data_IF_381338709112
#
_entry.id   IF_381338709112
#
_cell.length_a   1.000
_cell.length_b   1.000
_cell.length_c   1.000
_cell.angle_alpha   90.00
_cell.angle_beta   90.00
_cell.angle_gamma   90.00
#
_symmetry.space_group_name_H-M   'P 1'
#
loop_
_entity.id
_entity.type
_entity.pdbx_description
1 polymer ?
#
# COMPACT_ATOMS: atom_id res chain seq x y z
N UNK A 1 19.99 -9.90 26.81
CA UNK A 1 18.94 -9.51 28.15
C UNK A 1 18.08 -7.93 27.50
N UNK A 2 16.82 -8.38 27.02
CA UNK A 2 16.23 -7.03 26.96
C UNK A 2 15.73 -6.01 27.77
N UNK A 3 16.25 -5.21 28.03
CA UNK A 3 16.39 -4.04 28.93
C UNK A 3 15.41 -2.94 28.87
N UNK A 4 14.54 -3.26 27.76
CA UNK A 4 13.32 -2.35 27.59
C UNK A 4 12.32 -3.53 28.20
N UNK A 5 12.22 -4.50 27.80
CA UNK A 5 11.44 -5.71 28.37
C UNK A 5 11.51 -5.55 30.13
N UNK A 6 12.12 -5.71 30.62
CA UNK A 6 12.78 -5.01 32.28
C UNK A 6 11.95 -4.15 32.59
N UNK A 7 12.23 -2.71 31.69
CA UNK A 7 11.82 -1.49 32.05
C UNK A 7 10.06 -1.35 32.12
N UNK A 8 9.57 -2.42 30.81
CA UNK A 8 8.11 -2.38 31.00
C UNK A 8 7.50 -3.25 32.03
N UNK A 9 8.19 -4.56 32.15
CA UNK A 9 7.53 -5.60 32.85
C UNK A 9 7.45 -5.47 34.13
N UNK A 10 9.24 -4.63 34.24
CA UNK A 10 9.30 -4.19 35.73
C UNK A 10 8.20 -3.07 36.66
N UNK A 11 7.17 -2.37 35.79
CA UNK A 11 6.01 -1.78 36.32
C UNK A 11 4.65 -2.21 37.13
N UNK A 12 5.00 -3.67 36.98
CA UNK A 12 3.76 -4.15 37.37
C UNK A 12 4.48 -4.81 38.73
N UNK A 13 4.74 -4.05 39.66
CA UNK A 13 4.93 -4.27 40.92
C UNK A 13 5.98 -3.25 41.82
N UNK A 14 5.87 -2.80 41.29
CA UNK A 14 7.20 -1.71 42.22
C UNK A 14 6.52 -0.92 42.89
N UNK A 15 7.27 0.00 43.63
CA UNK A 15 6.93 1.13 44.48
C UNK A 15 6.81 2.31 43.44
N UNK A 16 6.23 3.14 43.78
CA UNK A 16 5.29 3.97 43.03
C UNK A 16 6.84 5.54 42.54
N UNK A 17 7.50 5.46 43.29
CA UNK A 17 8.84 6.07 43.05
C UNK A 17 9.66 5.47 41.73
N UNK A 18 10.18 4.18 41.98
CA UNK A 18 10.50 3.28 40.87
C UNK A 18 9.87 3.11 39.78
N UNK A 19 8.70 3.25 39.55
CA UNK A 19 7.57 2.89 38.44
C UNK A 19 7.81 4.62 37.78
N UNK A 20 7.97 5.89 38.06
CA UNK A 20 8.00 7.00 38.01
C UNK A 20 9.95 6.99 37.30
N UNK A 21 11.09 6.36 37.73
CA UNK A 21 11.97 5.90 37.26
C UNK A 21 12.32 5.11 36.40
N UNK A 22 11.52 3.77 36.00
CA UNK A 22 11.56 3.00 35.07
C UNK A 22 10.75 4.05 33.53
N UNK A 23 9.48 5.02 33.65
CA UNK A 23 9.13 5.66 33.06
C UNK A 23 10.18 6.76 32.54
N UNK A 24 10.68 7.33 33.46
CA UNK A 24 11.57 8.20 33.34
C UNK A 24 12.23 7.90 31.78
N UNK A 25 13.46 6.75 32.77
CA UNK A 25 14.07 6.37 31.71
C UNK A 25 13.76 5.66 30.34
N UNK A 26 12.71 5.42 30.50
CA UNK A 26 11.89 4.93 28.83
C UNK A 26 11.72 6.13 27.76
N UNK A 27 11.26 7.15 28.96
CA UNK A 27 10.99 8.53 27.87
C UNK A 27 12.08 9.11 27.45
N UNK A 28 13.51 8.91 28.16
CA UNK A 28 14.99 9.50 27.72
C UNK A 28 15.66 8.58 27.64
N UNK A 29 15.46 7.41 27.09
CA UNK A 29 16.36 6.28 26.89
C UNK A 29 17.40 6.58 25.54
N UNK A 30 16.82 7.56 24.46
CA UNK A 30 17.92 7.96 23.74
C UNK A 30 18.97 8.60 24.48
N UNK A 31 19.21 9.02 25.88
CA UNK A 31 20.23 9.81 25.96
C UNK A 31 20.58 9.32 27.53
N UNK A 32 20.40 8.69 28.05
CA UNK A 32 20.81 7.45 28.71
C UNK A 32 22.46 7.53 28.81
N UNK A 33 22.84 6.69 27.60
CA UNK A 33 24.21 6.11 27.68
C UNK A 33 25.19 8.00 27.41
N UNK A 34 24.90 8.74 27.61
CA UNK A 34 26.04 9.84 27.49
C UNK A 34 25.99 10.97 28.81
N UNK A 35 24.85 10.24 29.87
CA UNK A 35 24.26 11.12 30.93
C UNK A 35 25.19 10.32 32.36
N UNK A 36 26.25 10.95 32.95
CA UNK A 36 26.62 10.51 33.97
C UNK A 36 25.40 10.15 35.15
N UNK A 37 25.87 9.48 36.34
CA UNK A 37 25.41 9.22 36.95
C UNK A 37 24.44 10.39 37.86
N UNK A 38 25.14 11.52 38.25
CA UNK A 38 24.86 12.62 39.07
C UNK A 38 23.85 13.08 37.85
N UNK A 39 24.00 13.06 36.50
CA UNK A 39 22.71 14.27 35.72
C UNK A 39 22.07 13.55 35.31
N UNK A 40 22.04 11.79 35.33
CA UNK A 40 20.78 11.55 35.51
C UNK A 40 19.87 11.17 37.37
N UNK A 41 20.73 11.42 38.06
CA UNK A 41 20.10 11.47 39.73
C UNK A 41 19.74 13.35 39.50
N UNK A 42 19.97 13.61 39.32
CA UNK A 42 19.61 15.42 38.49
C UNK A 42 18.59 15.56 37.85
N UNK A 43 18.05 14.84 36.65
CA UNK A 43 17.32 15.03 35.80
C UNK A 43 16.07 14.01 35.87
N UNK A 44 15.55 13.25 36.91
CA UNK A 44 15.10 12.52 37.53
C UNK A 44 14.52 12.73 39.03
N UNK A 45 15.08 13.79 39.33
CA UNK A 45 14.50 14.46 40.86
C UNK A 45 14.99 13.38 42.10
N UNK A 46 15.79 12.58 41.73
CA UNK A 46 16.43 11.82 42.76
C UNK A 46 17.94 12.17 43.20
N UNK A 47 17.37 10.99 44.11
CA UNK A 47 19.45 10.39 44.88
C UNK A 47 19.99 9.51 44.32
N UNK A 48 21.22 9.61 43.76
CA UNK A 48 22.25 9.04 43.33
C UNK A 48 22.24 7.28 44.30
N UNK A 49 21.64 7.41 44.94
CA UNK A 49 21.63 5.95 45.93
C UNK A 49 20.35 5.28 45.44
N UNK A 50 19.53 6.27 45.59
CA UNK A 50 17.78 5.91 44.80
C UNK A 50 18.18 5.11 43.17
N UNK A 51 18.64 5.91 42.40
CA UNK A 51 19.04 5.55 41.10
C UNK A 51 20.05 4.20 40.83
N UNK A 52 20.92 3.96 42.28
CA UNK A 52 21.26 2.53 42.61
C UNK A 52 20.43 1.58 42.83
N UNK A 53 19.45 1.86 43.59
CA UNK A 53 18.80 1.04 44.09
C UNK A 53 17.67 0.18 43.09
N UNK A 54 17.42 1.21 42.37
CA UNK A 54 16.50 1.22 41.26
C UNK A 54 17.43 0.26 40.13
N UNK A 55 18.47 0.21 39.44
CA UNK A 55 19.43 -0.61 38.68
C UNK A 55 19.18 -1.97 39.44
N UNK A 56 19.46 -2.23 40.90
CA UNK A 56 19.11 -3.49 41.44
C UNK A 56 18.02 -4.05 41.09
N UNK A 57 16.85 -3.47 41.36
CA UNK A 57 15.25 -3.87 41.37
C UNK A 57 14.90 -4.23 40.41
N UNK A 58 15.65 -3.82 38.86
CA UNK A 58 15.33 -4.42 37.38
C UNK A 58 16.54 -5.57 37.34
N UNK A 59 17.19 -6.00 37.86
CA UNK A 59 18.34 -7.07 37.84
C UNK A 59 19.41 -6.51 37.27
N UNK A 60 20.18 -5.32 37.52
CA UNK A 60 21.62 -4.79 36.94
C UNK A 60 22.16 -4.89 38.35
N UNK A 61 23.95 -5.16 37.90
CA UNK A 61 24.02 -5.02 39.31
C UNK A 61 24.49 -4.23 39.83
N UNK A 62 24.39 -3.16 39.15
CA UNK A 62 25.33 -1.51 39.38
C UNK A 62 24.15 -0.34 38.22
N UNK A 63 24.24 0.86 38.51
CA UNK A 63 23.82 1.75 37.44
C UNK A 63 24.89 1.76 36.01
N UNK A 64 25.53 1.23 36.08
CA UNK A 64 26.89 1.39 34.92
C UNK A 64 26.74 0.32 33.76
N UNK A 65 26.46 -1.05 34.88
CA UNK A 65 25.59 -2.41 34.54
C UNK A 65 24.28 -2.02 33.27
N UNK A 66 23.35 -1.00 34.30
CA UNK A 66 21.91 -0.82 33.94
C UNK A 66 22.58 0.21 32.19
N UNK A 67 23.19 1.13 31.98
CA UNK A 67 23.77 2.35 31.26
C UNK A 67 24.62 1.13 30.20
N UNK A 68 25.39 0.00 30.75
CA UNK A 68 25.86 -0.80 29.43
C UNK A 68 24.80 -1.49 28.34
N UNK A 69 23.97 -1.96 29.42
CA UNK A 69 22.84 -2.96 29.05
C UNK A 69 22.04 -1.90 27.88
N UNK A 70 21.35 -0.94 28.36
CA UNK A 70 21.14 0.42 27.36
C UNK A 70 22.13 0.76 25.83
N UNK A 71 23.34 0.86 26.26
CA UNK A 71 23.79 1.04 24.99
C UNK A 71 24.09 0.40 24.44
N UNK A 72 24.02 -1.49 24.25
CA UNK A 72 24.06 -1.99 23.53
C UNK A 72 22.85 -2.52 22.84
N UNK A 73 21.53 -1.81 23.40
CA UNK A 73 20.57 -2.26 22.77
C UNK A 73 20.36 -1.23 21.63
N UNK A 74 20.54 -0.09 22.12
CA UNK A 74 20.90 0.94 21.01
C UNK A 74 21.93 0.86 19.72
N UNK A 75 22.72 0.09 19.92
CA UNK A 75 23.33 -0.43 18.90
C UNK A 75 23.32 -1.30 18.50
N UNK A 76 22.44 -2.51 18.83
CA UNK A 76 21.26 -3.46 17.88
C UNK A 76 20.29 -2.85 17.03
N UNK A 77 19.96 -2.14 17.65
CA UNK A 77 18.55 -1.38 17.29
C UNK A 77 18.99 -0.41 15.63
N UNK A 78 20.43 0.36 15.99
CA UNK A 78 20.79 0.99 14.85
C UNK A 78 21.53 -0.06 14.10
N UNK A 79 21.82 -0.98 13.68
CA UNK A 79 22.81 -2.05 12.78
C UNK A 79 21.10 -2.74 12.39
N UNK A 80 20.08 -2.91 12.75
CA UNK A 80 18.90 -3.19 12.20
C UNK A 80 17.97 -2.35 11.31
N UNK A 81 18.17 -0.75 11.31
CA UNK A 81 17.77 0.30 10.84
C UNK A 81 18.61 0.34 9.08
N UNK A 82 18.02 0.31 7.91
CA UNK A 82 18.98 0.31 6.69
C UNK A 82 18.76 2.03 6.51
N UNK A 83 19.85 2.84 6.68
CA UNK A 83 19.60 4.27 6.63
C UNK A 83 18.67 4.46 5.34
N UNK A 84 17.85 5.56 6.02
CA UNK A 84 16.52 5.85 5.28
C UNK A 84 17.07 6.60 4.20
N UNK A 85 16.96 6.50 2.72
CA UNK A 85 17.36 7.42 2.09
C UNK A 85 16.67 9.04 2.20
N UNK A 86 17.77 9.63 2.39
CA UNK A 86 17.75 11.15 2.69
C UNK A 86 16.37 11.99 1.59
N UNK A 87 15.63 12.84 1.99
CA UNK A 87 14.97 12.92 1.22
C UNK A 87 15.20 14.54 0.69
N UNK A 88 15.36 13.95 -0.85
CA UNK A 88 16.36 14.73 -1.46
C UNK A 88 16.64 13.67 -3.02
N UNK A 89 16.23 12.99 -3.47
CA UNK A 89 16.28 12.32 -4.72
C UNK A 89 15.47 13.27 -5.38
N UNK A 90 15.98 13.55 -6.47
CA UNK A 90 15.09 13.92 -7.28
C UNK A 90 14.02 13.23 -8.13
N UNK A 91 13.80 11.86 -7.93
CA UNK A 91 13.16 10.71 -7.92
C UNK A 91 11.62 11.49 -8.35
N UNK A 92 11.08 12.11 -7.81
CA UNK A 92 9.45 12.74 -7.71
C UNK A 92 9.40 13.89 -8.88
N UNK A 93 10.35 14.40 -9.36
CA UNK A 93 10.36 15.19 -11.00
C UNK A 93 10.42 14.34 -12.39
N UNK A 94 8.79 14.69 -12.73
CA UNK A 94 8.80 14.44 -13.79
C UNK A 94 9.80 14.64 -14.75
N UNK A 95 10.16 13.93 -15.92
CA UNK A 95 10.58 14.62 -17.05
C UNK A 95 10.47 16.05 -17.81
N UNK A 96 9.42 16.12 -18.02
CA UNK A 96 8.58 17.51 -18.30
C UNK A 96 9.12 18.65 -17.51
N UNK A 97 8.89 18.47 -16.33
CA UNK A 97 9.62 19.62 -14.95
C UNK A 97 11.07 19.38 -14.68
N UNK A 98 11.83 18.81 -15.37
CA UNK A 98 13.53 18.34 -15.07
C UNK A 98 13.71 19.33 -16.50
N UNK A 99 13.24 19.15 -17.57
CA UNK A 99 13.48 19.79 -18.88
C UNK A 99 13.12 21.60 -18.86
N UNK A 100 11.42 21.87 -18.02
CA UNK A 100 11.37 23.02 -18.07
C UNK A 100 12.54 23.55 -16.73
N UNK A 101 12.87 23.03 -16.23
CA UNK A 101 14.18 23.56 -15.16
C UNK A 101 15.10 23.99 -15.44
N UNK A 102 16.00 22.74 -16.19
CA UNK A 102 17.10 22.94 -17.55
C UNK A 102 16.60 23.69 -18.21
N UNK A 103 15.94 24.31 -19.24
CA UNK A 103 15.52 25.64 -19.55
C UNK A 103 15.81 26.51 -19.01
N UNK A 104 15.41 27.10 -18.26
CA UNK A 104 15.07 28.03 -17.02
C UNK A 104 16.47 28.34 -16.35
N UNK A 105 17.15 27.42 -16.36
CA UNK A 105 18.91 27.24 -16.20
C UNK A 105 20.20 27.70 -17.12
N UNK A 106 19.25 27.54 -18.61
CA UNK A 106 19.92 27.75 -19.53
C UNK A 106 21.00 26.50 -20.42
N UNK A 107 20.99 25.45 -19.51
CA UNK A 107 21.12 24.14 -20.24
C UNK A 107 20.28 23.71 -21.06
N UNK A 108 21.48 23.39 -22.19
CA UNK A 108 21.01 22.86 -23.41
C UNK A 108 20.43 21.34 -23.46
N UNK A 109 19.40 20.75 -23.85
CA UNK A 109 18.92 19.63 -24.00
C UNK A 109 19.87 18.58 -24.02
N UNK A 110 20.63 18.47 -24.90
CA UNK A 110 22.17 17.38 -25.14
C UNK A 110 22.47 17.19 -23.98
N UNK A 111 22.67 18.40 -22.71
CA UNK A 111 23.75 18.26 -21.93
C UNK A 111 22.37 17.39 -20.57
N UNK A 112 21.38 17.60 -20.75
CA UNK A 112 20.12 16.73 -19.78
C UNK A 112 20.15 15.24 -20.68
N UNK A 113 20.39 14.95 -21.93
CA UNK A 113 20.14 13.98 -21.85
C UNK A 113 21.32 12.86 -21.87
N UNK A 114 22.82 13.21 -22.17
CA UNK A 114 23.72 13.01 -21.75
C UNK A 114 24.08 12.65 -19.93
N UNK A 115 23.23 13.58 -19.34
CA UNK A 115 23.43 13.91 -17.82
C UNK A 115 22.66 12.50 -17.66
N UNK A 116 21.12 12.52 -17.85
CA UNK A 116 20.20 11.50 -17.91
C UNK A 116 20.46 10.10 -18.39
N UNK A 117 21.43 10.25 -19.52
CA UNK A 117 22.25 8.75 -19.67
C UNK A 117 23.17 7.96 -18.84
N UNK A 118 24.08 9.28 -18.25
CA UNK A 118 25.02 9.12 -17.14
C UNK A 118 24.64 8.73 -16.02
N UNK A 119 23.39 8.94 -15.27
CA UNK A 119 22.90 8.12 -13.95
C UNK A 119 21.77 7.31 -14.27
N UNK A 120 21.79 6.37 -15.05
CA UNK A 120 21.22 5.39 -15.83
C UNK A 120 19.78 6.00 -15.87
N UNK A 121 19.10 6.90 -16.05
CA UNK A 121 17.85 7.62 -16.45
C UNK A 121 16.93 7.08 -17.81
N UNK A 122 17.08 6.11 -18.73
CA UNK A 122 16.53 6.12 -19.54
C UNK A 122 15.64 5.42 -18.92
N UNK A 123 14.68 6.13 -18.80
CA UNK A 123 13.42 6.14 -18.77
C UNK A 123 13.14 6.31 -21.14
N UNK A 124 13.21 5.05 -21.29
CA UNK A 124 12.87 4.93 -22.45
C UNK A 124 11.25 5.59 -22.36
N UNK A 125 11.28 6.78 -22.72
CA UNK A 125 9.89 7.69 -22.41
C UNK A 125 8.74 6.89 -22.51
N UNK A 126 7.90 6.58 -21.57
CA UNK A 126 7.07 5.63 -21.44
C UNK A 126 6.04 5.80 -22.27
N UNK A 127 5.69 5.17 -23.54
CA UNK A 127 5.80 5.95 -24.84
C UNK A 127 4.30 5.37 -25.05
N UNK A 128 3.58 4.56 -24.02
CA UNK A 128 2.43 4.61 -23.36
C UNK A 128 1.66 5.95 -22.95
N UNK A 129 2.03 6.02 -21.72
CA UNK A 129 2.53 7.77 -21.06
C UNK A 129 2.34 8.66 -21.99
N UNK A 130 3.08 8.73 -23.23
CA UNK A 130 2.94 9.46 -24.10
C UNK A 130 2.10 9.22 -24.98
N UNK A 131 1.55 8.43 -25.46
CA UNK A 131 -0.07 8.27 -26.33
C UNK A 131 -0.82 8.39 -25.95
N UNK A 132 -1.20 8.09 -24.35
CA UNK A 132 -2.53 8.59 -23.19
C UNK A 132 -2.67 10.26 -23.99
N UNK A 133 -1.43 10.88 -22.70
CA UNK A 133 -1.41 12.05 -22.99
C UNK A 133 -1.78 12.88 -24.35
N UNK A 134 -1.29 11.83 -25.10
CA UNK A 134 -1.76 13.28 -26.87
C UNK A 134 -2.55 12.46 -27.67
N UNK A 135 -3.79 11.60 -27.17
CA UNK A 135 -5.01 10.49 -27.73
C UNK A 135 -5.95 11.72 -27.96
N UNK A 136 -6.19 12.75 -27.43
CA UNK A 136 -6.94 13.92 -28.10
C UNK A 136 -6.15 14.66 -29.02
N UNK A 137 -4.64 14.74 -28.99
CA UNK A 137 -3.95 15.67 -30.04
C UNK A 137 -4.17 14.81 -31.44
N UNK A 138 -3.98 13.27 -31.85
CA UNK A 138 -4.10 12.74 -33.14
C UNK A 138 -5.38 13.31 -33.77
N UNK A 139 -5.59 12.84 -34.93
CA UNK A 139 -6.34 12.55 -35.88
C UNK A 139 -7.39 11.42 -35.79
N UNK A 140 -8.40 11.59 -36.12
CA UNK A 140 -9.90 10.77 -35.68
C UNK A 140 -8.92 8.90 -36.10
N UNK A 141 -8.44 9.11 -37.25
CA UNK A 141 -7.42 7.48 -37.49
C UNK A 141 -6.28 7.22 -37.40
N UNK A 142 -5.52 8.48 -36.70
CA UNK A 142 -4.20 8.04 -35.46
C UNK A 142 -5.13 7.71 -33.87
N UNK A 143 -5.89 8.25 -33.49
CA UNK A 143 -6.63 7.79 -32.66
C UNK A 143 -6.83 6.36 -32.54
N UNK A 144 -7.25 5.68 -33.50
CA UNK A 144 -8.16 4.61 -33.85
C UNK A 144 -6.66 3.71 -33.33
N UNK A 145 -5.43 4.23 -34.08
CA UNK A 145 -4.09 3.33 -33.70
C UNK A 145 -3.60 3.47 -32.74
N UNK A 146 -3.69 5.04 -31.83
CA UNK A 146 -3.24 4.72 -30.32
C UNK A 146 -4.32 3.59 -29.45
N UNK A 147 -5.53 3.53 -29.82
CA UNK A 147 -5.97 3.02 -29.03
C UNK A 147 -6.02 1.18 -28.96
N UNK A 148 -6.14 0.44 -30.41
CA UNK A 148 -5.80 -0.62 -30.93
C UNK A 148 -4.87 -0.95 -29.86
N UNK A 149 -3.31 0.26 -29.86
CA UNK A 149 -1.90 -0.27 -29.19
C UNK A 149 -2.04 -0.47 -27.75
N UNK A 150 -2.96 0.82 -27.11
CA UNK A 150 -3.18 0.78 -25.26
C UNK A 150 -4.12 -0.50 -25.41
N UNK A 151 -4.99 -1.13 -26.21
CA UNK A 151 -5.98 -2.48 -26.13
C UNK A 151 -5.28 -3.62 -25.41
N UNK A 152 -4.03 -3.32 -26.54
CA UNK A 152 -2.98 -4.99 -26.51
C UNK A 152 -1.62 -4.42 -27.16
N UNK A 153 -0.86 -4.13 -25.68
CA UNK A 153 0.64 -3.89 -26.37
C UNK A 153 1.36 -4.51 -26.47
N UNK A 154 1.34 -5.55 -26.18
CA UNK A 154 1.97 -6.99 -26.55
C UNK A 154 1.53 -7.33 -27.70
N UNK A 155 0.86 -7.62 -28.62
CA UNK A 155 0.40 -7.61 -29.73
C UNK A 155 0.72 -6.11 -30.91
N UNK A 156 1.06 -5.48 -30.28
CA UNK A 156 1.36 -4.31 -31.37
C UNK A 156 2.56 -3.99 -31.21
N UNK A 157 3.67 -4.82 -29.88
CA UNK A 157 4.82 -4.99 -30.06
C UNK A 157 5.63 -5.63 -31.31
N UNK A 158 4.72 -7.08 -31.51
CA UNK A 158 5.29 -8.14 -32.11
C UNK A 158 4.41 -7.80 -33.42
N UNK A 159 3.40 -7.14 -33.62
CA UNK A 159 2.59 -7.34 -34.99
C UNK A 159 3.61 -6.50 -36.59
N UNK A 160 3.27 -6.88 -37.55
CA UNK A 160 3.35 -6.42 -38.71
C UNK A 160 2.94 -5.02 -38.87
N UNK A 161 3.26 -4.33 -39.44
CA UNK A 161 2.09 -3.08 -40.17
C UNK A 161 0.98 -3.24 -40.88
N UNK A 162 0.82 -4.09 -41.59
CA UNK A 162 -0.63 -4.68 -42.04
C UNK A 162 -1.44 -5.31 -41.21
N UNK A 163 -0.90 -6.13 -39.88
CA UNK A 163 -1.56 -6.69 -38.85
C UNK A 163 -2.36 -5.56 -37.48
N UNK A 164 -0.98 -4.70 -37.48
CA UNK A 164 -1.57 -3.41 -36.66
C UNK A 164 -3.02 -2.81 -37.56
N UNK A 165 -2.10 -2.85 -38.76
CA UNK A 165 -3.54 -1.68 -39.69
C UNK A 165 -4.36 -2.07 -39.90
N UNK A 166 -4.52 -3.50 -39.97
CA UNK A 166 -6.15 -4.23 -40.00
C UNK A 166 -7.00 -4.54 -38.82
N UNK A 167 -5.72 -4.00 -37.46
CA UNK A 167 -6.24 -4.35 -36.45
C UNK A 167 -6.92 -3.02 -35.91
N UNK A 168 -6.44 -1.74 -36.52
CA UNK A 168 -6.85 -0.99 -35.89
C UNK A 168 -8.07 -0.19 -37.29
N UNK A 169 -8.10 -0.70 -38.38
CA UNK A 169 -9.24 -0.35 -39.25
C UNK A 169 -8.55 1.08 -40.31
N UNK A 170 -7.17 1.17 -40.23
CA UNK A 170 -6.95 1.95 -41.10
C UNK A 170 -5.84 1.60 -41.98
N UNK A 171 -4.90 2.65 -42.84
CA UNK A 171 -4.28 1.77 -43.98
C UNK A 171 -2.88 1.86 -43.45
N UNK A 172 -1.71 1.50 -44.13
CA UNK A 172 -0.65 1.30 -43.44
C UNK A 172 0.56 2.53 -43.08
N UNK A 173 0.15 3.35 -44.31
CA UNK A 173 0.82 4.60 -44.70
C UNK A 173 -0.19 6.04 -43.22
N UNK A 174 -1.43 5.34 -42.59
CA UNK A 174 -1.69 5.54 -41.39
C UNK A 174 -0.54 5.12 -40.21
N UNK A 175 -0.36 4.38 -39.95
CA UNK A 175 0.50 4.04 -39.02
C UNK A 175 1.75 4.42 -39.14
N UNK A 176 2.89 4.50 -39.83
CA UNK A 176 3.78 5.11 -40.58
C UNK A 176 3.60 6.52 -39.81
N UNK A 177 2.64 7.42 -40.19
CA UNK A 177 1.94 9.12 -39.61
C UNK A 177 1.52 9.08 -38.33
N UNK A 178 1.13 7.82 -37.36
CA UNK A 178 1.04 7.50 -36.23
C UNK A 178 2.45 7.25 -35.66
N UNK A 179 3.55 6.67 -36.01
CA UNK A 179 4.29 6.22 -35.07
C UNK A 179 5.73 7.87 -34.95
N UNK A 180 5.34 8.82 -36.16
CA UNK A 180 5.87 10.18 -36.25
C UNK A 180 5.00 10.73 -35.23
N UNK A 181 3.52 11.13 -35.28
CA UNK A 181 3.31 11.63 -34.56
C UNK A 181 3.41 11.68 -32.75
N UNK A 182 3.31 10.28 -32.92
CA UNK A 182 3.68 9.88 -31.55
C UNK A 182 5.26 9.82 -30.31
N UNK A 183 6.09 10.75 -31.68
CA UNK A 183 7.39 10.88 -31.32
C UNK A 183 8.52 9.80 -31.61
N UNK A 184 8.13 8.83 -32.83
CA UNK A 184 9.11 8.00 -32.76
C UNK A 184 9.65 8.18 -34.18
N UNK A 185 10.72 7.81 -34.43
CA UNK A 185 11.49 8.20 -35.66
C UNK A 185 10.74 7.71 -36.94
N UNK A 186 10.12 6.00 -36.65
CA UNK A 186 9.79 5.21 -37.87
C UNK A 186 8.66 3.87 -36.74
N UNK A 187 8.01 2.95 -37.62
CA UNK A 187 7.17 2.00 -36.81
C UNK A 187 8.08 0.94 -36.47
N UNK A 188 9.56 1.35 -36.43
CA UNK A 188 10.34 -0.18 -35.99
C UNK A 188 10.92 0.54 -34.80
N UNK A 189 11.19 1.58 -34.19
CA UNK A 189 11.37 2.73 -33.53
C UNK A 189 10.18 2.39 -32.29
N UNK A 190 9.26 2.82 -32.83
CA UNK A 190 7.22 2.56 -32.30
C UNK A 190 7.33 0.97 -31.48
N UNK A 191 7.82 0.22 -32.53
CA UNK A 191 7.91 -1.21 -31.98
C UNK A 191 8.98 -1.66 -31.09
N UNK A 192 9.81 -1.18 -30.97
CA UNK A 192 11.01 -1.14 -29.89
C UNK A 192 10.63 -0.37 -29.17
N UNK A 193 10.16 0.59 -28.54
CA UNK A 193 9.67 1.59 -27.51
C UNK A 193 8.45 0.97 -26.91
N UNK A 194 7.35 0.02 -27.18
CA UNK A 194 6.56 -0.99 -27.14
C UNK A 194 6.98 -2.11 -26.73
N UNK A 195 8.03 -2.72 -27.49
CA UNK A 195 8.34 -4.36 -27.15
C UNK A 195 9.42 -3.92 -25.84
N UNK A 196 9.89 -2.88 -25.71
CA UNK A 196 10.25 -2.44 -23.99
C UNK A 196 9.61 -1.89 -22.91
N UNK A 197 8.15 -1.07 -23.59
CA UNK A 197 7.22 -1.09 -22.17
C UNK A 197 6.15 -2.36 -22.25
N UNK A 198 5.91 -3.10 -23.10
CA UNK A 198 5.39 -4.92 -22.82
C UNK A 198 6.72 -5.70 -22.48
N UNK A 199 7.66 -5.44 -21.69
CA UNK A 199 8.50 -6.16 -21.32
C UNK A 199 8.66 -5.37 -19.76
N UNK A 200 7.98 -6.61 -18.67
CA UNK A 200 8.17 -5.86 -17.53
C UNK A 200 9.57 -5.42 -17.05
N UNK A 201 9.41 -4.08 -16.88
CA UNK A 201 10.39 -3.18 -15.89
C UNK A 201 11.70 -3.71 -15.84
N UNK A 202 12.83 -3.69 -17.59
CA UNK A 202 14.28 -4.41 -16.86
C UNK A 202 14.22 -3.64 -15.52
N UNK A 203 14.31 -4.47 -14.51
CA UNK A 203 14.75 -4.16 -13.35
C UNK A 203 16.06 -3.98 -13.51
N UNK A 204 16.82 -3.13 -13.97
CA UNK A 204 18.45 -3.11 -14.21
C UNK A 204 19.19 -2.92 -11.96
N UNK A 205 19.78 -3.92 -11.90
CA UNK A 205 20.15 -3.99 -11.01
C UNK A 205 19.54 -4.16 -10.00
N UNK A 206 18.35 -4.79 -9.82
CA UNK A 206 17.04 -5.57 -8.54
C UNK A 206 17.98 -6.80 -8.62
N UNK A 207 18.10 -7.36 -7.44
CA UNK A 207 18.06 -8.57 -6.88
C UNK A 207 17.13 -9.48 -7.42
N UNK A 208 17.45 -10.72 -7.91
CA UNK A 208 16.89 -11.88 -8.58
C UNK A 208 15.12 -12.20 -7.67
N UNK A 209 15.90 -12.34 -6.17
CA UNK A 209 14.51 -12.35 -5.39
C UNK A 209 12.95 -11.54 -5.50
N UNK A 210 13.89 -9.72 -5.97
CA UNK A 210 13.06 -8.85 -5.77
C UNK A 210 11.88 -8.57 -6.98
N UNK A 211 12.93 -9.10 -7.91
CA UNK A 211 12.19 -9.56 -9.25
C UNK A 211 11.27 -10.33 -9.28
N UNK A 212 11.10 -11.37 -8.54
CA UNK A 212 10.50 -12.78 -8.37
C UNK A 212 9.75 -12.19 -7.87
N UNK A 213 9.48 -11.68 -6.45
CA UNK A 213 8.84 -11.14 -5.95
C UNK A 213 7.65 -10.30 -6.32
N UNK A 214 7.95 -9.04 -7.63
CA UNK A 214 7.36 -7.86 -8.04
C UNK A 214 6.27 -9.07 -9.04
N UNK A 215 7.31 -10.17 -9.98
CA UNK A 215 6.08 -10.34 -11.15
C UNK A 215 5.01 -11.60 -10.37
N UNK A 216 5.27 -12.12 -9.14
CA UNK A 216 4.01 -12.65 -7.74
C UNK A 216 3.24 -12.02 -7.72
N UNK A 217 3.53 -10.57 -7.32
CA UNK A 217 2.93 -9.36 -6.93
C UNK A 217 1.55 -9.36 -8.01
N UNK A 218 2.42 -8.77 -9.36
CA UNK A 218 1.81 -8.96 -10.89
C UNK A 218 0.84 -9.48 -11.12
N UNK A 219 1.45 -11.42 -10.74
CA UNK A 219 0.45 -11.86 -11.37
C UNK A 219 -0.48 -12.38 -10.33
N UNK A 220 -0.51 -11.71 -8.61
CA UNK A 220 -2.03 -12.00 -7.96
C UNK A 220 -2.53 -10.53 -8.59
N UNK A 221 -2.25 -9.88 -8.36
CA UNK A 221 -3.16 -8.26 -9.15
C UNK A 221 -3.57 -8.67 -10.47
N UNK A 222 -3.17 -9.37 -11.49
CA UNK A 222 -4.17 -9.32 -12.36
C UNK A 222 -5.14 -10.71 -12.37
N UNK A 223 -4.90 -11.68 -11.85
CA UNK A 223 -5.54 -12.67 -11.62
C UNK A 223 -7.00 -12.30 -10.87
N UNK A 224 -6.52 -11.64 -9.75
CA UNK A 224 -7.42 -10.93 -8.75
C UNK A 224 -8.60 -10.10 -9.85
N UNK A 225 -8.14 -9.44 -10.77
CA UNK A 225 -9.08 -8.01 -11.49
C UNK A 225 -9.49 -9.23 -12.30
N UNK A 226 -9.03 -10.50 -13.37
CA UNK A 226 -9.98 -11.23 -13.95
C UNK A 226 -11.13 -11.85 -13.23
N UNK A 227 -11.49 -12.10 -11.71
CA UNK A 227 -12.10 -12.90 -10.87
C UNK A 227 -13.19 -11.95 -10.03
N UNK A 228 -12.36 -10.88 -10.23
CA UNK A 228 -13.90 -9.55 -9.60
C UNK A 228 -15.32 -9.50 -11.35
N UNK A 229 -16.04 -9.96 -10.84
CA UNK A 229 -17.24 -9.13 -11.36
C UNK A 229 -17.60 -7.90 -11.28
N UNK A 230 -17.32 -6.79 -12.44
CA UNK A 230 -17.73 -5.59 -12.17
C UNK A 230 -19.10 -5.51 -11.67
N UNK A 231 -20.29 -6.50 -12.16
CA UNK A 231 -21.40 -5.99 -11.57
C UNK A 231 -21.46 -6.00 -9.94
N UNK A 232 -20.67 -7.34 -9.20
CA UNK A 232 -20.83 -6.85 -7.99
C UNK A 232 -20.11 -6.17 -7.43
N UNK A 233 -18.99 -5.53 -7.89
CA UNK A 233 -18.12 -4.33 -7.51
C UNK A 233 -19.27 -3.00 -7.75
N UNK A 234 -20.01 -3.01 -8.75
CA UNK A 234 -20.60 -1.57 -8.95
C UNK A 234 -21.88 -2.14 -8.22
N UNK A 235 -22.30 -2.82 -7.75
CA UNK A 235 -23.27 -3.08 -6.55
C UNK A 235 -22.66 -2.74 -4.99
N UNK A 236 -21.50 -3.00 -4.62
CA UNK A 236 -20.93 -2.67 -3.60
C UNK A 236 -20.58 -1.44 -3.16
N UNK A 237 -20.49 -0.89 -4.25
CA UNK A 237 -20.27 0.63 -4.61
C UNK A 237 -21.34 1.34 -4.27
N UNK A 238 -22.37 0.82 -4.76
CA UNK A 238 -23.55 1.46 -4.63
C UNK A 238 -24.12 1.71 -3.12
N UNK A 239 -24.15 0.22 -2.83
CA UNK A 239 -24.74 0.34 -0.88
C UNK A 239 -24.04 0.99 -0.18
N UNK A 240 -22.62 0.97 -0.34
CA UNK A 240 -21.70 1.94 0.36
C UNK A 240 -21.82 3.46 0.17
N UNK A 241 -22.01 4.39 -0.88
CA UNK A 241 -23.21 4.92 -1.00
C UNK A 241 -23.84 5.41 -0.32
N UNK A 242 -25.21 4.94 -0.71
CA UNK A 242 -25.85 5.01 0.26
C UNK A 242 -26.71 4.49 1.22
N UNK A 243 -25.39 3.80 2.04
CA UNK A 243 -25.35 3.72 3.44
C UNK A 243 -25.38 4.80 4.44
N UNK A 244 -26.16 4.66 5.45
CA UNK A 244 -26.10 5.75 6.70
C UNK A 244 -25.02 5.09 7.35
N UNK A 245 -24.34 4.34 7.53
CA UNK A 245 -23.36 3.78 8.54
C UNK A 245 -22.48 2.59 7.33
N UNK A 246 -21.23 2.56 7.89
CA UNK A 246 -20.86 1.29 7.43
C UNK A 246 -20.12 0.02 8.70
N UNK A 247 -20.44 -0.62 9.00
CA UNK A 247 -19.97 -1.37 9.93
C UNK A 247 -18.88 -2.84 9.27
N UNK A 248 -17.57 -2.61 10.28
CA UNK A 248 -16.85 -3.79 8.89
C UNK A 248 -16.84 -4.59 10.27
N UNK A 249 -16.53 -6.05 10.05
CA UNK A 249 -16.88 -7.05 10.32
C UNK A 249 -14.87 -8.03 9.86
N UNK A 250 -14.00 -8.21 10.75
CA UNK A 250 -12.70 -9.33 10.27
C UNK A 250 -12.98 -10.13 10.60
N UNK A 251 -12.93 -11.56 10.19
CA UNK A 251 -12.61 -12.74 10.29
C UNK A 251 -11.59 -13.48 11.03
N UNK A 252 -10.31 -12.55 10.97
CA UNK A 252 -9.33 -13.00 11.51
C UNK A 252 -8.19 -11.77 11.92
N UNK A 253 -7.23 -11.77 12.21
CA UNK A 253 -6.02 -11.19 13.03
C UNK A 253 -5.20 -10.60 11.55
N UNK A 254 -5.59 -11.59 10.80
CA UNK A 254 -4.38 -11.53 9.18
C UNK A 254 -5.41 -10.80 8.67
N UNK A 255 -6.73 -10.24 8.54
CA UNK A 255 -7.78 -9.51 7.65
C UNK A 255 -8.08 -8.18 8.41
N UNK A 256 -7.65 -7.83 9.52
CA UNK A 256 -7.96 -6.38 10.64
C UNK A 256 -7.28 -5.28 9.54
N UNK A 257 -5.77 -5.49 9.31
CA UNK A 257 -5.42 -4.27 8.83
C UNK A 257 -5.88 -3.20 7.90
N UNK A 258 -6.53 -4.10 6.61
CA UNK A 258 -7.20 -4.32 5.28
C UNK A 258 -8.50 -3.73 5.66
N UNK A 259 -9.21 -4.63 6.92
CA UNK A 259 -10.14 -3.46 7.51
C UNK A 259 -10.28 -2.38 8.33
N UNK A 260 -9.17 -2.17 9.27
CA UNK A 260 -8.89 -0.57 9.31
C UNK A 260 -8.34 0.35 8.16
N UNK A 261 -7.59 -0.23 7.13
CA UNK A 261 -7.46 0.72 5.81
C UNK A 261 -8.57 1.10 5.41
N UNK A 262 -9.84 0.20 5.03
CA UNK A 262 -11.45 0.32 4.66
C UNK A 262 -11.87 1.56 5.91
N UNK A 263 -11.68 1.31 6.85
CA UNK A 263 -12.54 2.40 7.71
C UNK A 263 -11.92 3.75 7.30
N UNK A 264 -10.58 3.52 7.43
CA UNK A 264 -10.14 4.89 7.57
C UNK A 264 -10.13 5.57 5.94
N UNK A 265 -10.28 5.10 4.94
CA UNK A 265 -10.39 5.50 3.77
C UNK A 265 -11.85 5.83 3.84
N UNK A 266 -12.79 5.33 4.32
CA UNK A 266 -14.24 5.98 4.32
C UNK A 266 -14.46 6.85 5.17
N UNK A 267 -14.19 6.64 6.38
CA UNK A 267 -14.11 7.97 7.06
C UNK A 267 -13.46 9.91 6.60
N UNK A 268 -12.08 9.08 6.08
CA UNK A 268 -11.84 10.48 5.26
C UNK A 268 -12.78 10.64 4.04
N UNK A 269 -13.30 10.20 3.24
CA UNK A 269 -14.46 10.15 2.30
C UNK A 269 -15.54 10.87 2.74
N UNK A 270 -15.77 10.78 4.07
CA UNK A 270 -17.51 11.37 4.73
C UNK A 270 -17.94 10.02 5.16
N UNK A 271 -17.39 9.01 4.76
CA UNK A 271 -18.89 7.96 5.13
C UNK A 271 -18.39 6.99 6.73
N UNK A 272 -19.57 7.42 7.22
CA UNK A 272 -19.71 6.92 8.91
C UNK A 272 -18.83 5.47 8.91
N UNK A 273 -17.82 4.69 8.99
CA UNK A 273 -17.27 3.47 9.01
C UNK A 273 -17.05 2.79 10.35
N UNK A 274 -17.15 2.10 11.16
CA UNK A 274 -16.75 1.27 12.55
C UNK A 274 -16.42 0.25 12.47
N UNK A 275 -15.08 -0.05 13.08
CA UNK A 275 -14.38 -1.66 12.87
C UNK A 275 -14.70 -2.40 13.79
N UNK A 276 -15.02 -3.98 13.90
CA UNK A 276 -15.58 -4.48 15.41
C UNK A 276 -14.85 -5.92 14.78
N UNK A 277 -13.93 -6.39 15.84
CA UNK A 277 -13.07 -7.78 15.76
C UNK A 277 -13.57 -8.44 16.64
N UNK A 278 -13.91 -8.04 17.87
CA UNK A 278 -14.45 -9.11 19.08
C UNK A 278 -15.39 -9.68 18.57
N UNK A 279 -15.91 -10.97 18.66
CA UNK A 279 -16.72 -11.80 18.18
C UNK A 279 -17.86 -11.72 19.00
N UNK A 280 -17.46 -11.46 21.10
CA UNK A 280 -19.12 -10.97 21.82
C UNK A 280 -19.48 -9.98 21.44
N UNK A 281 -18.53 -8.32 20.77
CA UNK A 281 -18.86 -7.68 19.99
C UNK A 281 -19.70 -7.48 18.64
N UNK A 282 -19.22 -7.97 17.72
CA UNK A 282 -20.08 -8.45 16.47
C UNK A 282 -21.60 -9.00 16.96
N UNK A 283 -21.89 -9.77 17.61
CA UNK A 283 -23.02 -10.20 17.98
C UNK A 283 -23.61 -9.03 18.40
N UNK A 284 -23.35 -8.43 19.48
CA UNK A 284 -23.99 -7.25 19.62
C UNK A 284 -24.21 -6.12 18.36
N UNK A 285 -23.31 -6.12 17.93
CA UNK A 285 -23.44 -4.69 17.17
C UNK A 285 -24.43 -5.40 15.59
N UNK A 286 -24.17 -6.79 15.45
CA UNK A 286 -25.07 -7.34 14.24
C UNK A 286 -26.70 -6.89 14.96
N UNK A 287 -26.86 -7.00 16.35
CA UNK A 287 -27.97 -6.90 16.61
C UNK A 287 -28.81 -5.77 16.63
N UNK A 288 -28.27 -4.28 16.44
CA UNK A 288 -28.62 -3.36 16.47
C UNK A 288 -28.66 -2.62 14.89
N UNK A 289 -27.98 -3.38 13.76
CA UNK A 289 -27.98 -3.19 12.25
C UNK A 289 -29.53 -3.67 11.51
N UNK A 290 -29.85 -2.52 10.87
CA UNK A 290 -30.80 -3.19 10.18
C UNK A 290 -30.60 -2.47 8.99
N UNK A 291 -32.04 -1.36 8.19
CA UNK A 291 -32.29 -0.99 6.68
C UNK A 291 -31.73 0.45 6.28
N UNK A 292 -30.60 0.24 5.79
CA UNK A 292 -29.58 1.53 5.38
C UNK A 292 -28.36 1.28 5.96
N UNK A 293 -28.31 0.42 7.01
CA UNK A 293 -26.73 0.05 7.25
C UNK A 293 -26.25 -0.92 6.02
N UNK A 294 -24.98 -1.32 6.21
CA UNK A 294 -23.95 -1.78 5.09
C UNK A 294 -23.19 -2.37 6.04
N UNK A 295 -23.13 -4.20 6.36
CA UNK A 295 -22.28 -4.75 7.16
C UNK A 295 -20.78 -5.06 5.58
N UNK A 296 -19.42 -4.80 5.73
CA UNK A 296 -18.52 -5.17 5.37
C UNK A 296 -18.00 -6.57 5.89
N UNK A 297 -17.51 -7.43 5.53
CA UNK A 297 -16.94 -8.66 6.03
C UNK A 297 -15.34 -9.09 5.34
N UNK A 298 -14.60 -8.88 5.98
CA UNK A 298 -13.23 -9.67 5.47
C UNK A 298 -13.46 -11.02 6.06
N UNK A 299 -13.23 -11.92 5.43
CA UNK A 299 -13.32 -12.93 5.46
C UNK A 299 -12.34 -13.74 4.34
N UNK A 300 -10.69 -13.39 4.48
CA UNK A 300 -9.87 -13.97 4.00
C UNK A 300 -9.26 -15.29 4.43
N UNK A 301 -10.11 -15.71 5.73
CA UNK A 301 -9.58 -16.84 6.07
C UNK A 301 -11.20 -17.74 6.31
N UNK A 302 -11.43 -18.80 6.94
CA UNK A 302 -12.50 -19.46 7.27
C UNK A 302 -13.28 -19.33 8.20
N UNK A 303 -14.37 -18.13 8.49
CA UNK A 303 -15.20 -17.59 9.30
C UNK A 303 -15.07 -18.25 11.17
N UNK A 304 -15.60 -17.64 11.74
CA UNK A 304 -15.25 -18.40 13.18
C UNK A 304 -17.27 -17.99 12.95
N UNK A 305 -17.60 -19.21 14.00
CA UNK A 305 -18.96 -19.17 14.39
C UNK A 305 -19.81 -17.85 14.32
N UNK A 306 -19.36 -17.45 15.63
CA UNK A 306 -19.26 -15.87 16.00
C UNK A 306 -19.79 -14.91 15.00
N UNK A 307 -18.92 -14.57 14.08
CA UNK A 307 -18.95 -14.14 12.42
C UNK A 307 -20.31 -14.30 11.77
N UNK A 308 -20.47 -15.98 11.73
CA UNK A 308 -21.49 -16.43 11.06
C UNK A 308 -22.75 -16.07 11.22
N UNK A 309 -22.88 -16.26 13.30
CA UNK A 309 -24.22 -16.12 13.56
C UNK A 309 -24.61 -14.13 13.84
N UNK A 310 -23.39 -13.67 13.96
CA UNK A 310 -23.53 -12.34 13.67
C UNK A 310 -23.89 -11.41 12.25
N UNK A 311 -23.63 -12.17 11.04
CA UNK A 311 -24.04 -11.76 9.82
C UNK A 311 -25.43 -12.36 9.60
N UNK A 312 -25.72 -13.83 10.03
CA UNK A 312 -27.02 -14.00 10.21
C UNK A 312 -28.44 -13.32 10.65
N UNK A 313 -27.71 -12.85 11.70
CA UNK A 313 -28.68 -11.89 12.74
C UNK A 313 -28.61 -10.33 12.14
N UNK A 314 -27.65 -9.86 11.42
CA UNK A 314 -27.36 -8.75 10.65
C UNK A 314 -28.10 -8.76 9.49
N UNK A 315 -28.60 -9.89 8.76
CA UNK A 315 -29.03 -10.41 7.53
C UNK A 315 -30.85 -9.85 7.97
N UNK A 316 -30.82 -10.94 9.15
CA UNK A 316 -32.25 -10.91 9.12
C UNK A 316 -32.99 -9.49 9.79
N UNK A 317 -32.32 -8.93 10.02
CA UNK A 317 -32.73 -6.87 10.46
C UNK A 317 -32.70 -6.47 9.59
N UNK A 318 -32.79 -6.82 8.30
CA UNK A 318 -32.49 -6.03 6.79
C UNK A 318 -31.47 -5.11 6.61
N UNK A 319 -29.79 -5.22 7.29
CA UNK A 319 -28.62 -4.90 6.95
C UNK A 319 -27.96 -5.55 5.66
N UNK A 320 -27.40 -4.93 4.64
CA UNK A 320 -26.83 -4.77 3.21
C UNK A 320 -25.18 -5.90 3.62
N UNK A 321 -25.07 -7.40 3.41
CA UNK A 321 -23.87 -7.57 3.29
C UNK A 321 -22.81 -7.47 2.15
N UNK A 322 -21.74 -6.62 2.42
CA UNK A 322 -20.30 -6.70 1.07
C UNK A 322 -19.59 -8.39 1.51
N UNK A 323 -19.11 -8.76 1.42
CA UNK A 323 -18.46 -10.25 1.81
C UNK A 323 -17.07 -10.19 1.00
N UNK A 324 -15.59 -10.09 1.52
CA UNK A 324 -14.69 -9.89 1.05
C UNK A 324 -14.02 -10.96 1.16
N UNK A 325 -13.91 -11.47 0.70
CA UNK A 325 -13.14 -13.10 1.10
C UNK A 325 -12.62 -14.23 -0.19
N UNK A 326 -12.44 -15.58 0.60
CA UNK A 326 -11.63 -16.32 -0.79
C UNK A 326 -12.65 -17.49 -1.37
N UNK A 327 -13.50 -18.30 0.00
CA UNK A 327 -14.36 -18.59 0.23
C UNK A 327 -15.20 -18.82 0.66
N UNK A 328 -16.87 -19.58 0.19
CA UNK A 328 -18.01 -18.84 0.58
C UNK A 328 -19.25 -19.68 1.26
N UNK A 329 -19.05 -21.19 1.19
CA UNK A 329 -20.04 -22.29 1.11
C UNK A 329 -20.80 -22.24 1.67
N UNK A 330 -21.65 -21.66 2.82
CA UNK A 330 -22.05 -22.01 3.68
C UNK A 330 -23.00 -20.67 4.38
N UNK A 331 -21.64 -19.65 4.39
CA UNK A 331 -21.87 -18.37 5.08
C UNK A 331 -22.73 -17.49 4.44
N UNK A 332 -22.37 -16.93 2.96
CA UNK A 332 -22.79 -16.30 1.98
C UNK A 332 -24.26 -16.87 1.33
N UNK A 333 -25.48 -15.87 1.44
CA UNK A 333 -26.34 -16.01 0.90
C UNK A 333 -26.58 -15.57 -0.84
N UNK A 334 -27.94 -15.93 -1.20
CA UNK A 334 -27.42 -15.45 -2.95
C UNK A 334 -27.71 -13.39 -2.63
N UNK A 335 -28.55 -12.79 -2.07
CA UNK A 335 -28.82 -11.40 -1.45
C UNK A 335 -27.41 -10.74 -0.98
N UNK A 336 -26.48 -11.71 0.00
CA UNK A 336 -25.41 -10.78 -0.40
C UNK A 336 -24.69 -10.62 -1.08
N UNK A 337 -23.52 -9.61 -1.28
CA UNK A 337 -22.86 -9.31 -2.46
C UNK A 337 -21.20 -9.77 -1.94
N UNK A 338 -20.73 -10.76 -2.87
CA UNK A 338 -19.42 -11.32 -2.49
C UNK A 338 -18.54 -10.54 -3.66
N UNK A 339 -17.33 -10.50 -3.35
CA UNK A 339 -16.12 -9.91 -3.52
C UNK A 339 -14.91 -10.83 -3.45
N UNK A 340 -14.72 -12.04 -4.75
CA UNK A 340 -13.97 -12.82 -4.32
C UNK A 340 -12.53 -12.23 -4.05
N UNK A 341 -11.86 -13.02 -3.19
CA UNK A 341 -10.62 -12.83 -3.17
C UNK A 341 -9.29 -14.20 -3.63
N UNK A 342 -8.15 -13.85 -4.40
CA UNK A 342 -7.50 -15.03 -4.86
C UNK A 342 -6.03 -14.95 -3.48
N UNK A 343 -5.64 -13.58 -3.95
CA UNK A 343 -4.71 -13.15 -2.59
C UNK A 343 -5.44 -12.28 -1.65
N UNK A 344 -4.83 -12.67 -0.55
CA UNK A 344 -5.73 -11.98 0.61
C UNK A 344 -5.30 -10.56 1.05
N UNK A 345 -3.76 -10.07 0.65
CA UNK A 345 -3.85 -9.62 0.44
C UNK A 345 -3.61 -8.00 -0.25
N UNK A 346 -2.66 -8.75 -1.39
CA UNK A 346 -2.53 -7.80 -2.96
C UNK A 346 -4.06 -7.39 -3.14
N UNK A 347 -4.78 -8.70 -3.57
CA UNK A 347 -6.06 -8.75 -4.08
C UNK A 347 -7.28 -7.83 -2.94
N UNK A 348 -6.75 -7.69 -1.45
CA UNK A 348 -7.80 -7.16 -0.46
C UNK A 348 -7.29 -5.59 -0.76
N UNK A 349 -6.10 -5.57 -1.19
CA UNK A 349 -5.59 -3.82 -1.38
C UNK A 349 -6.18 -3.49 -2.52
N UNK A 350 -6.42 -4.15 -3.74
CA UNK A 350 -7.30 -3.71 -5.16
C UNK A 350 -8.68 -3.59 -4.91
N UNK A 351 -8.91 -4.54 -4.07
CA UNK A 351 -10.58 -4.49 -3.89
C UNK A 351 -10.93 -3.41 -2.91
N UNK A 352 -9.93 -2.80 -1.91
CA UNK A 352 -10.24 -1.42 -1.15
C UNK A 352 -9.72 -0.37 -2.09
N UNK A 353 -9.09 -0.23 -2.91
CA UNK A 353 -8.60 0.64 -3.88
C UNK A 353 -10.05 0.96 -4.76
N UNK A 354 -10.22 -0.36 -5.18
CA UNK A 354 -11.14 -0.05 -6.54
C UNK A 354 -12.60 0.29 -5.59
N UNK A 355 -13.37 -0.07 -4.41
CA UNK A 355 -14.46 0.47 -3.59
C UNK A 355 -14.41 1.92 -3.12
N UNK A 356 -13.19 2.40 -2.77
CA UNK A 356 -12.77 3.91 -2.16
C UNK A 356 -12.98 4.86 -3.63
N UNK A 357 -12.07 4.47 -4.67
CA UNK A 357 -12.37 5.35 -5.98
C UNK A 357 -13.79 5.15 -6.53
N UNK A 358 -14.20 3.82 -6.47
CA UNK A 358 -16.04 3.93 -6.72
C UNK A 358 -16.83 5.16 -6.32
N UNK A 359 -16.61 5.25 -4.90
CA UNK A 359 -16.92 6.05 -3.99
C UNK A 359 -17.07 7.33 -4.10
N UNK A 360 -15.92 7.34 -4.35
CA UNK A 360 -15.30 9.09 -4.64
C UNK A 360 -16.14 9.91 -6.05
N UNK A 361 -16.16 8.67 -7.26
CA UNK A 361 -16.73 9.40 -8.40
C UNK A 361 -18.12 9.46 -8.66
#
# INVERSE_FOLDING_TARGET
MDIVYQLVHGLSGLPAQESRLARFFLDNFAQIPDATMEELAAKAGVSPATLQHFARSIGCDDINDFIGQVRHQQQESSQQTPAAPMLGDAAWMDPGTLQALAKNAGVGSEILERFSHSIGRESSSDILGQIRNRLNDFSQQESRVAQTILEDVSFAASATIDQLATAAGVSPATITRFARAAGCDDIRDLRMKLAQASTPVSAGDMPAPWREKLGNVQHALNSQLCELLPSAMNQAIARLKQAKAVHIFSASAADTPFASLLQYRLLTQGYPANICQDGALMSITASMLGKGQVLVIFAGSAPENSLIAASHQARRLGAELVIIGQEVGAFIHREDIHLPLKDTRYGALLVIDLLCEGIDS
#
